data_IF_203875404035
#
_entry.id   IF_203875404035
#
_cell.length_a   1.000
_cell.length_b   1.000
_cell.length_c   1.000
_cell.angle_alpha   90.00
_cell.angle_beta   90.00
_cell.angle_gamma   90.00
#
_symmetry.space_group_name_H-M   'P 1'
#
loop_
_entity.id
_entity.type
_entity.pdbx_description
1 polymer ?
#
# COMPACT_ATOMS: atom_id res chain seq x y z
N UNK A 1 -19.34 2.08 -8.06
CA UNK A 1 -18.80 1.47 -7.61
C UNK A 1 -17.29 2.36 -7.94
N UNK A 2 -16.06 2.49 -6.91
CA UNK A 2 -15.57 2.89 -6.55
C UNK A 2 -14.11 2.56 -6.71
N UNK A 3 -12.83 3.11 -5.91
CA UNK A 3 -11.34 2.27 -5.91
C UNK A 3 -11.53 3.05 -4.60
N UNK A 4 -11.10 1.23 -4.08
CA UNK A 4 -10.80 1.15 -2.46
C UNK A 4 -8.79 1.42 -2.44
N UNK A 5 -8.36 1.46 -1.42
CA UNK A 5 -7.29 1.98 -1.19
C UNK A 5 -6.79 1.03 0.07
N UNK A 6 -5.57 0.05 -0.34
CA UNK A 6 -5.59 -0.10 1.33
C UNK A 6 -3.84 -0.06 1.59
N UNK A 7 -3.67 0.30 2.79
CA UNK A 7 -2.50 0.75 3.51
C UNK A 7 -1.62 0.00 4.23
N UNK A 8 -0.84 -0.84 3.50
CA UNK A 8 0.16 -1.72 4.72
C UNK A 8 0.68 -1.78 4.97
N UNK A 9 1.27 -2.18 6.12
CA UNK A 9 2.47 -2.11 7.17
C UNK A 9 2.38 -1.59 8.79
N UNK A 10 3.67 -1.62 9.34
CA UNK A 10 2.95 -1.39 11.25
C UNK A 10 3.92 0.27 11.34
N UNK A 11 3.30 0.61 11.66
CA UNK A 11 3.07 2.31 12.22
C UNK A 11 3.90 2.15 13.37
N UNK A 12 4.72 1.07 14.13
CA UNK A 12 5.99 1.33 15.21
C UNK A 12 6.88 1.41 14.40
N UNK A 13 7.54 0.85 13.20
CA UNK A 13 8.43 0.17 12.59
C UNK A 13 8.71 1.24 11.34
N UNK A 14 9.23 2.60 12.03
CA UNK A 14 9.71 3.62 11.12
C UNK A 14 9.11 3.59 9.58
N UNK A 15 9.74 3.43 8.61
CA UNK A 15 9.48 3.82 7.20
C UNK A 15 8.50 2.56 6.83
N UNK A 16 8.35 1.23 7.63
CA UNK A 16 7.15 0.55 7.24
C UNK A 16 5.52 1.24 7.31
N UNK A 17 5.58 2.40 8.07
CA UNK A 17 4.34 3.44 8.16
C UNK A 17 4.14 3.79 6.75
N UNK A 18 4.44 3.75 5.92
CA UNK A 18 4.18 4.63 4.40
C UNK A 18 2.49 4.54 4.26
N UNK A 19 2.49 2.91 4.37
CA UNK A 19 0.93 2.61 3.43
C UNK A 19 -0.07 2.94 4.59
N UNK A 20 -0.10 2.65 6.08
CA UNK A 20 -1.01 3.72 6.45
C UNK A 20 -1.01 4.97 7.05
N UNK A 21 -0.01 5.66 6.53
CA UNK A 21 0.04 7.31 6.53
C UNK A 21 -0.29 7.88 5.47
N UNK A 22 -0.52 7.00 4.17
CA UNK A 22 -0.88 7.51 3.05
C UNK A 22 -1.98 7.30 2.88
N UNK A 23 -2.73 6.30 3.82
CA UNK A 23 -4.26 6.21 3.64
C UNK A 23 -4.99 7.25 4.61
N UNK A 24 -4.12 7.38 5.59
CA UNK A 24 -5.01 8.23 6.74
C UNK A 24 -5.25 9.55 6.09
N UNK A 25 -3.60 10.03 5.52
CA UNK A 25 -3.08 11.48 5.38
C UNK A 25 -4.63 11.65 4.01
N UNK A 26 -4.72 10.77 3.16
CA UNK A 26 -6.09 10.99 2.17
C UNK A 26 -6.83 10.83 2.48
N UNK A 27 -7.18 9.92 3.21
CA UNK A 27 -8.90 9.90 4.27
C UNK A 27 -9.36 11.44 4.81
N UNK A 28 -8.05 11.82 5.69
CA UNK A 28 -8.32 13.20 6.11
C UNK A 28 -8.63 13.89 5.09
N UNK A 29 -8.46 14.43 3.90
CA UNK A 29 -8.19 14.91 2.71
C UNK A 29 -9.14 15.08 1.87
N UNK A 30 -10.50 14.38 2.54
CA UNK A 30 -11.79 13.90 1.76
C UNK A 30 -11.69 13.63 0.38
N UNK A 31 -10.93 13.03 0.15
CA UNK A 31 -10.81 12.29 -0.96
C UNK A 31 -11.26 11.11 -1.30
N UNK A 32 -12.43 11.16 -2.62
CA UNK A 32 -13.51 9.90 -2.51
C UNK A 32 -12.80 8.58 -2.79
N UNK A 33 -12.78 7.65 -2.12
CA UNK A 33 -12.43 6.49 -2.52
C UNK A 33 -12.58 5.63 -1.27
N UNK A 34 -12.76 4.37 -1.14
CA UNK A 34 -12.73 3.76 0.10
C UNK A 34 -11.63 3.19 1.10
N UNK A 35 -10.94 4.21 1.95
CA UNK A 35 -9.60 3.98 2.25
C UNK A 35 -9.94 2.39 3.41
N UNK A 36 -8.54 1.90 3.63
CA UNK A 36 -8.42 0.70 4.55
C UNK A 36 -6.84 0.88 5.08
N UNK A 37 -7.03 1.27 6.65
CA UNK A 37 -5.35 0.76 6.74
C UNK A 37 -5.53 0.28 7.79
N UNK A 38 -5.02 -0.83 7.00
CA UNK A 38 -4.71 -2.71 6.94
C UNK A 38 -3.58 -3.01 8.14
N UNK A 39 -2.85 -1.80 8.37
CA UNK A 39 -1.78 -2.18 9.37
C UNK A 39 -1.27 -4.18 8.92
N UNK A 40 -0.80 -4.60 9.80
CA UNK A 40 0.45 -5.41 9.45
C UNK A 40 -0.98 -6.39 8.62
N UNK A 41 -2.05 -6.76 8.78
CA UNK A 41 -3.07 -7.79 8.15
C UNK A 41 -3.94 -7.65 7.18
N UNK A 42 -3.06 -7.23 6.04
CA UNK A 42 -4.17 -7.15 4.99
C UNK A 42 -5.24 -8.02 4.46
N UNK A 43 -5.02 -9.33 4.81
CA UNK A 43 -5.69 -10.74 4.36
C UNK A 43 -7.06 -10.18 5.67
N UNK A 44 -6.89 -9.83 6.60
CA UNK A 44 -8.70 -9.15 7.70
C UNK A 44 -9.23 -8.72 7.38
N UNK A 45 -8.53 -7.64 5.89
CA UNK A 45 -9.59 -6.61 5.57
C UNK A 45 -10.34 -6.90 3.78
N UNK A 46 -9.88 -8.87 3.42
CA UNK A 46 -10.55 -8.75 2.41
C UNK A 46 -11.97 -8.41 2.13
N UNK A 47 -12.75 -9.22 3.21
CA UNK A 47 -13.78 -8.99 3.29
C UNK A 47 -14.95 -7.67 3.72
N UNK A 48 -14.18 -6.89 3.59
CA UNK A 48 -14.58 -5.50 4.12
C UNK A 48 -14.82 -4.76 2.45
N UNK A 49 -13.76 -5.01 1.58
CA UNK A 49 -12.97 -4.58 0.47
C UNK A 49 -14.26 -5.08 -0.54
N UNK A 50 -14.46 -6.94 -0.38
CA UNK A 50 -15.34 -7.11 -1.12
C UNK A 50 -16.99 -6.43 -1.17
N UNK A 51 -17.07 -6.45 0.44
CA UNK A 51 -18.57 -5.36 0.64
C UNK A 51 -18.82 -4.60 -0.50
N UNK A 52 -17.42 -3.64 -0.51
CA UNK A 52 -17.70 -2.44 -1.32
C UNK A 52 -17.29 -2.63 -2.95
N UNK A 53 -17.43 -3.59 -3.50
CA UNK A 53 -17.24 -4.15 -4.99
C UNK A 53 -16.45 -3.02 -5.85
N UNK A 54 -15.27 -3.21 -5.59
CA UNK A 54 -14.59 -1.49 -5.82
C UNK A 54 -13.93 -2.00 -7.41
N UNK A 55 -13.96 -1.07 -8.56
CA UNK A 55 -13.71 -1.21 -9.70
C UNK A 55 -12.40 -1.66 -9.87
N UNK A 56 -11.40 -0.59 -8.60
CA UNK A 56 -10.12 -0.68 -9.26
C UNK A 56 -9.35 -0.94 -7.17
N UNK A 57 -8.51 -1.75 -7.27
CA UNK A 57 -8.07 -1.77 -5.54
C UNK A 57 -6.36 -0.99 -5.71
N UNK A 58 -5.90 -0.23 -5.15
CA UNK A 58 -4.61 0.55 -5.04
C UNK A 58 -4.10 -0.05 -3.85
N UNK A 59 -3.36 -0.93 -3.36
CA UNK A 59 -2.25 -1.19 -2.52
C UNK A 59 -1.10 -0.77 -1.89
N UNK A 60 -0.75 0.60 -1.13
CA UNK A 60 0.23 0.99 -0.55
C UNK A 60 0.95 0.56 0.57
N UNK A 61 1.82 -0.13 -0.02
CA UNK A 61 3.83 -0.85 0.67
C UNK A 61 4.93 -0.22 1.43
N UNK A 62 5.31 -0.32 2.35
CA UNK A 62 6.57 -0.44 1.99
C UNK A 62 7.40 -1.91 1.84
N UNK A 63 8.47 -1.12 0.80
CA UNK A 63 8.66 -2.98 0.18
C UNK A 63 10.32 -2.24 -0.19
N UNK A 64 11.60 -3.71 -0.03
CA UNK A 64 12.50 -3.16 -0.41
C UNK A 64 12.85 -3.72 -1.72
N UNK A 65 12.67 -2.48 -2.66
CA UNK A 65 12.85 -2.72 -3.93
C UNK A 65 14.20 -2.49 -4.67
N UNK A 66 15.72 -2.31 -3.38
CA UNK A 66 16.47 -2.46 -3.90
C UNK A 66 17.17 -0.98 -4.71
N UNK A 67 16.42 -0.07 -4.09
CA UNK A 67 16.60 1.49 -4.53
C UNK A 67 16.63 2.35 -3.39
N UNK A 68 17.26 3.87 -3.94
CA UNK A 68 17.23 4.96 -3.27
C UNK A 68 15.77 5.35 -2.30
N UNK A 69 16.21 4.99 -0.92
CA UNK A 69 14.88 5.50 -0.31
C UNK A 69 14.50 6.77 -0.64
N UNK A 70 12.82 6.62 -0.51
CA UNK A 70 12.37 7.47 -0.73
C UNK A 70 11.31 7.35 -2.11
N UNK A 71 12.21 6.52 -2.73
CA UNK A 71 11.39 5.80 -4.21
C UNK A 71 10.14 5.10 -4.22
N UNK A 72 9.49 5.67 -5.02
CA UNK A 72 8.07 5.13 -4.99
C UNK A 72 7.88 4.88 -6.79
N UNK A 73 6.86 3.35 -6.89
CA UNK A 73 6.52 2.99 -8.02
C UNK A 73 5.96 2.26 -7.98
N UNK A 74 5.24 2.24 -9.28
CA UNK A 74 3.75 0.59 -9.48
C UNK A 74 4.42 -0.43 -9.86
N UNK A 75 4.39 -0.91 -9.07
CA UNK A 75 5.05 -2.62 -9.31
C UNK A 75 4.20 -3.78 -9.73
N UNK A 76 4.83 -4.26 -10.86
CA UNK A 76 3.80 -5.36 -11.51
C UNK A 76 3.93 -6.27 -10.82
N UNK A 77 2.42 -6.47 -10.41
CA UNK A 77 2.32 -7.54 -9.46
C UNK A 77 2.40 -9.14 -9.95
N UNK A 78 2.55 -9.20 -11.09
CA UNK A 78 2.80 -10.24 -11.66
C UNK A 78 4.28 -10.55 -11.00
N UNK A 79 5.38 -9.67 -10.72
CA UNK A 79 6.74 -9.77 -10.24
C UNK A 79 6.77 -9.75 -8.77
N UNK A 80 5.43 -9.97 -8.14
CA UNK A 80 5.80 -9.80 -6.68
C UNK A 80 6.30 -10.83 -6.43
N UNK A 81 5.79 -11.91 -6.69
CA UNK A 81 5.73 -13.45 -6.39
C UNK A 81 7.48 -13.77 -5.79
N UNK A 82 8.00 -12.89 -6.78
CA UNK A 82 9.51 -13.36 -6.68
C UNK A 82 10.42 -12.38 -6.23
N UNK A 83 10.03 -10.81 -5.90
CA UNK A 83 10.77 -9.66 -5.32
C UNK A 83 10.39 -9.49 -4.05
N UNK A 84 9.53 -9.16 -3.88
CA UNK A 84 8.76 -8.87 -2.49
C UNK A 84 8.72 -9.41 -1.42
N UNK A 85 9.24 -10.63 -1.38
CA UNK A 85 9.12 -11.57 -0.16
C UNK A 85 9.95 -11.27 1.05
N UNK A 86 11.07 -10.46 1.13
CA UNK A 86 11.58 -10.24 1.90
C UNK A 86 11.39 -9.91 3.27
N UNK A 87 10.09 -9.79 3.23
CA UNK A 87 9.65 -9.28 4.72
C UNK A 87 8.62 -10.42 5.44
N UNK A 88 8.71 -10.03 6.16
CA UNK A 88 7.41 -10.72 7.35
C UNK A 88 5.72 -10.69 6.80
N UNK A 89 6.17 -9.71 5.50
CA UNK A 89 4.91 -10.02 5.02
C UNK A 89 4.36 -11.18 3.91
N UNK A 90 4.89 -12.14 4.56
CA UNK A 90 4.56 -13.48 3.60
C UNK A 90 3.40 -13.13 2.62
N UNK A 91 2.00 -13.57 3.49
CA UNK A 91 0.81 -13.46 2.88
C UNK A 91 0.64 -12.61 1.70
N UNK A 92 1.11 -11.26 1.47
CA UNK A 92 0.75 -10.63 0.67
C UNK A 92 0.37 -10.84 -1.11
N UNK A 93 1.25 -11.95 -1.25
CA UNK A 93 0.73 -12.61 -2.19
C UNK A 93 -0.16 -13.23 -2.38
N UNK A 94 -0.63 -13.20 -1.53
CA UNK A 94 -1.83 -14.42 -1.69
C UNK A 94 -3.03 -14.05 -1.26
N UNK A 95 -3.06 -12.62 -0.27
CA UNK A 95 -3.95 -11.86 -0.23
C UNK A 95 -4.61 -11.34 -1.69
N UNK A 96 -3.02 -10.64 -2.19
CA UNK A 96 -3.57 -10.23 -3.64
C UNK A 96 -4.39 -11.18 -4.86
N UNK A 97 -3.93 -12.07 -4.71
CA UNK A 97 -4.48 -13.13 -5.35
C UNK A 97 -5.81 -13.65 -4.68
N UNK A 98 -6.41 -13.56 -3.61
CA UNK A 98 -7.72 -13.57 -3.21
C UNK A 98 -8.46 -12.39 -3.17
N UNK A 99 -7.78 -11.22 -3.31
CA UNK A 99 -8.22 -9.91 -3.95
C UNK A 99 -8.97 -9.82 -5.57
N UNK A 100 -8.25 -10.35 -6.67
CA UNK A 100 -8.29 -10.82 -7.96
C UNK A 100 -9.47 -11.48 -7.89
N UNK A 101 -10.27 -11.93 -6.91
CA UNK A 101 -11.37 -12.55 -7.51
C UNK A 101 -12.84 -11.42 -7.82
N UNK A 102 -12.13 -10.38 -6.90
CA UNK A 102 -13.24 -9.01 -6.70
C UNK A 102 -13.11 -8.45 -7.61
N UNK A 103 -11.63 -7.69 -8.12
CA UNK A 103 -11.68 -7.48 -9.24
C UNK A 103 -9.88 -7.98 -9.71
N UNK A 104 -9.68 -7.64 -11.15
CA UNK A 104 -8.86 -7.57 -11.90
C UNK A 104 -7.27 -6.53 -11.63
N UNK A 105 -8.35 -5.65 -11.40
CA UNK A 105 -7.54 -4.15 -11.43
C UNK A 105 -6.71 -3.73 -10.36
N UNK A 106 -5.62 -3.96 -9.75
CA UNK A 106 -5.34 -4.14 -8.71
C UNK A 106 -3.86 -3.30 -9.12
N UNK A 107 -3.31 -2.46 -8.28
CA UNK A 107 -2.03 -1.68 -8.62
C UNK A 107 -1.61 -1.47 -7.30
N UNK A 108 0.11 -1.93 -7.71
CA UNK A 108 0.73 -2.00 -6.10
C UNK A 108 1.54 -0.79 -6.08
N UNK A 109 1.52 -0.10 -5.15
CA UNK A 109 2.27 1.12 -5.18
C UNK A 109 3.21 0.66 -3.69
N UNK A 110 4.88 0.63 -4.29
CA UNK A 110 6.02 0.15 -3.68
C UNK A 110 7.01 1.55 -3.34
N UNK A 111 6.82 1.56 -1.94
CA UNK A 111 7.49 2.43 -1.33
C UNK A 111 9.43 1.99 -1.10
N UNK A 112 10.26 2.70 -1.14
CA UNK A 112 11.75 1.79 -0.38
C UNK A 112 11.27 2.71 0.43
N UNK A 113 11.94 1.97 1.79
CA UNK A 113 12.14 2.21 3.02
C UNK A 113 13.30 2.55 3.18
N UNK A 114 13.98 3.18 4.44
CA UNK A 114 15.19 3.28 4.75
C UNK A 114 15.63 2.44 6.18
N UNK A 115 14.54 2.81 6.91
CA UNK A 115 14.33 2.33 8.23
C UNK A 115 13.34 1.52 8.58
N UNK A 116 13.00 0.33 9.00
CA UNK A 116 12.39 -0.03 9.54
C UNK A 116 12.40 -1.01 10.67
N UNK A 117 13.20 -0.38 11.58
CA UNK A 117 13.32 -0.87 13.10
C UNK A 117 12.11 -0.54 13.79
N UNK A 118 11.86 -1.56 14.53
CA UNK A 118 11.03 -1.14 16.04
C UNK A 118 10.99 -0.33 16.69
N UNK A 119 10.00 0.63 17.15
CA UNK A 119 10.43 1.36 17.77
C UNK A 119 11.13 2.73 16.76
N UNK A 120 11.62 2.77 15.90
CA UNK A 120 12.00 3.96 14.73
C UNK A 120 10.78 4.85 14.16
N UNK A 121 11.07 6.67 14.67
CA UNK A 121 10.26 6.89 13.57
C UNK A 121 10.57 6.74 12.22
N UNK A 122 9.14 7.57 11.55
CA UNK A 122 9.76 7.53 9.98
C UNK A 122 10.95 8.35 9.46
N UNK A 123 11.76 8.22 8.69
CA UNK A 123 12.46 8.87 8.38
C UNK A 123 12.17 9.72 7.29
N UNK A 124 13.32 10.62 7.08
CA UNK A 124 12.74 11.88 6.27
C UNK A 124 12.58 11.81 4.93
N UNK A 125 13.64 10.50 4.45
CA UNK A 125 13.06 9.32 3.19
C UNK A 125 11.99 9.05 3.07
N UNK A 126 11.20 8.52 3.83
CA UNK A 126 10.02 7.96 3.93
C UNK A 126 8.76 9.31 4.08
N UNK A 127 9.12 10.26 4.77
CA UNK A 127 8.50 11.57 4.84
C UNK A 127 8.11 11.75 2.83
N UNK A 128 9.24 12.03 2.06
CA UNK A 128 8.95 12.51 1.06
C UNK A 128 8.38 11.18 0.03
N UNK A 129 8.48 9.51 0.63
CA UNK A 129 7.68 8.84 0.12
C UNK A 129 6.45 8.96 0.11
N UNK A 130 6.12 9.10 1.73
CA UNK A 130 4.29 9.35 1.61
C UNK A 130 3.85 10.32 0.47
N UNK A 131 4.27 11.47 -0.10
CA UNK A 131 3.97 12.67 -0.48
C UNK A 131 4.09 11.98 -1.69
N UNK A 132 5.19 11.64 -2.33
CA UNK A 132 4.67 10.93 -3.69
C UNK A 132 3.95 9.76 -3.83
N UNK A 133 3.91 8.92 -2.88
CA UNK A 133 2.64 7.87 -3.04
C UNK A 133 1.40 8.78 -2.93
N UNK A 134 0.89 9.10 -1.97
CA UNK A 134 -0.43 10.12 -2.37
C UNK A 134 -0.40 10.71 -3.77
N UNK A 135 0.39 11.02 -4.26
CA UNK A 135 0.27 11.41 -5.80
C UNK A 135 0.24 10.56 -6.49
N UNK A 136 1.19 9.57 -6.57
CA UNK A 136 0.70 8.27 -6.99
C UNK A 136 -0.83 7.80 -6.95
N UNK A 137 -1.53 7.90 -6.10
CA UNK A 137 -2.44 6.82 -5.51
C UNK A 137 -3.70 7.81 -5.70
N UNK A 138 -3.65 9.33 -5.78
CA UNK A 138 -5.20 9.92 -6.52
C UNK A 138 -4.86 10.38 -7.64
N UNK A 139 -3.76 10.18 -8.61
CA UNK A 139 -3.76 9.68 -10.13
C UNK A 139 -4.32 8.37 -10.70
N UNK A 140 -4.23 7.25 -9.37
CA UNK A 140 -4.75 6.18 -9.40
C UNK A 140 -6.57 6.34 -9.60
N UNK A 141 -6.56 7.03 -8.15
CA UNK A 141 -8.06 7.08 -8.06
C UNK A 141 -9.25 7.54 -9.39
N UNK A 142 -8.22 9.34 -10.03
CA UNK A 142 -8.71 9.83 -11.16
C UNK A 142 -8.86 8.95 -12.24
N UNK A 143 -7.82 7.86 -12.65
CA UNK A 143 -8.05 7.37 -13.96
C UNK A 143 -9.05 6.49 -13.70
N UNK A 144 -9.16 5.76 -12.68
CA UNK A 144 -10.39 4.70 -12.43
C UNK A 144 -11.33 4.72 -12.83
#
# INVERSE_FOLDING_TARGET
>A
MGVAVLGVGNMLRGDDAIGPVVVRELSNEGVDAFFFDCGTAPESFSGAVFLKKPKKIVIVDAVDMKKEPGTVEIIDISAISGILISTHKLPLSLTIKHLETSTKNIVFVGAQPKITAFGEEMTSAGKKAVIRAKEIVLKEINAG
#
